data_IF_424469689261
#
_entry.id   IF_424469689261
#
_cell.length_a   1.000
_cell.length_b   1.000
_cell.length_c   1.000
_cell.angle_alpha   90.00
_cell.angle_beta   90.00
_cell.angle_gamma   90.00
#
_symmetry.space_group_name_H-M   'P 1'
#
loop_
_entity.id
_entity.type
_entity.pdbx_description
1 polymer ?
#
# COMPACT_ATOMS: atom_id res chain seq x y z
N UNK A 1 5.99 -1.45 -10.17
CA UNK A 1 6.80 -1.67 -8.79
C UNK A 1 5.97 -3.10 -8.58
N UNK A 2 6.66 -3.98 -7.69
CA UNK A 2 6.26 -4.94 -6.88
C UNK A 2 6.62 -4.95 -5.37
N UNK A 3 5.61 -5.70 -4.42
CA UNK A 3 5.60 -6.00 -2.88
C UNK A 3 5.04 -7.52 -2.89
N UNK A 4 6.34 -8.48 -2.13
CA UNK A 4 5.79 -9.27 -2.11
C UNK A 4 5.04 -9.45 -0.79
N UNK A 5 4.25 -10.47 -0.06
CA UNK A 5 3.98 -11.18 0.31
C UNK A 5 4.57 -11.57 1.49
N UNK A 6 3.86 -11.67 2.89
CA UNK A 6 4.83 -12.15 3.63
C UNK A 6 4.33 -13.49 4.30
N UNK A 7 4.83 -14.93 5.03
CA UNK A 7 4.56 -15.97 6.10
C UNK A 7 5.14 -15.81 7.00
N UNK A 8 4.48 -15.87 8.52
CA UNK A 8 5.75 -16.19 9.97
C UNK A 8 6.28 -17.32 9.27
N UNK A 9 7.09 -17.84 9.56
CA UNK A 9 7.70 -19.28 10.42
C UNK A 9 7.42 -18.97 11.43
N UNK A 10 7.65 -18.43 12.38
CA UNK A 10 7.46 -18.58 13.99
C UNK A 10 7.58 -17.17 14.34
N UNK A 11 7.20 -17.15 16.04
CA UNK A 11 6.89 -15.83 16.62
C UNK A 11 5.38 -15.20 16.51
N UNK A 12 4.27 -15.67 16.45
CA UNK A 12 2.91 -15.36 16.20
C UNK A 12 2.65 -14.47 17.63
N UNK A 13 1.86 -13.35 17.21
CA UNK A 13 1.46 -12.35 18.52
C UNK A 13 2.36 -12.14 19.36
N UNK A 14 4.10 -11.99 19.09
CA UNK A 14 5.10 -11.37 19.93
C UNK A 14 5.41 -10.47 20.00
N UNK A 15 5.32 -10.04 18.25
CA UNK A 15 5.73 -8.56 17.68
C UNK A 15 5.33 -7.03 18.23
N UNK A 16 4.52 -7.23 19.06
CA UNK A 16 3.48 -6.51 19.36
C UNK A 16 4.06 -6.41 21.00
N UNK A 17 5.12 -7.36 21.22
CA UNK A 17 5.31 -7.75 23.14
C UNK A 17 6.67 -7.53 22.56
N UNK A 18 7.50 -6.62 21.93
CA UNK A 18 8.72 -6.56 21.81
C UNK A 18 9.50 -8.40 21.73
N UNK A 19 9.05 -9.09 21.27
CA UNK A 19 9.49 -10.54 20.98
C UNK A 19 10.21 -10.71 20.00
N UNK A 20 10.73 -11.73 19.40
CA UNK A 20 11.22 -11.74 18.57
C UNK A 20 10.51 -12.83 17.59
N UNK A 21 10.64 -12.48 16.03
CA UNK A 21 9.49 -13.15 14.71
C UNK A 21 10.45 -13.47 13.69
N UNK A 22 10.63 -14.57 12.93
CA UNK A 22 10.58 -14.89 11.83
C UNK A 22 9.69 -15.01 10.62
N UNK A 23 9.56 -13.77 9.97
CA UNK A 23 8.78 -13.69 8.80
C UNK A 23 9.77 -13.91 8.15
N UNK A 24 9.58 -14.41 6.65
CA UNK A 24 10.04 -15.02 5.33
C UNK A 24 8.75 -14.51 4.08
N UNK A 25 9.04 -13.66 3.30
CA UNK A 25 8.71 -13.03 1.66
C UNK A 25 8.58 -14.06 1.03
N UNK A 26 7.46 -14.29 0.20
CA UNK A 26 6.98 -15.22 -0.39
C UNK A 26 6.70 -15.09 -1.78
N UNK A 27 7.01 -16.03 -3.03
CA UNK A 27 7.15 -16.12 -4.31
C UNK A 27 5.85 -14.74 -4.77
N UNK A 28 4.54 -14.92 -4.25
CA UNK A 28 3.65 -13.87 -4.29
C UNK A 28 3.74 -12.47 -4.01
N UNK A 29 2.92 -11.78 -4.61
CA UNK A 29 3.24 -10.00 -4.41
C UNK A 29 2.20 -9.67 -4.91
N UNK A 30 1.57 -8.42 -4.62
CA UNK A 30 1.07 -7.57 -5.15
C UNK A 30 2.02 -6.54 -6.41
N UNK A 31 1.47 -6.89 -7.63
CA UNK A 31 2.28 -5.95 -8.26
C UNK A 31 1.68 -4.71 -9.36
N UNK A 32 2.25 -3.76 -9.50
CA UNK A 32 1.13 -2.12 -10.08
C UNK A 32 2.32 -1.79 -10.97
N UNK A 33 1.86 -0.52 -11.68
CA UNK A 33 2.16 0.13 -12.87
C UNK A 33 1.58 1.78 -12.56
N UNK A 34 2.06 2.63 -12.42
CA UNK A 34 1.56 3.44 -12.24
C UNK A 34 2.21 5.02 -12.83
N UNK A 35 1.46 6.31 -13.05
CA UNK A 35 1.97 7.29 -14.17
C UNK A 35 1.35 8.79 -13.17
N UNK A 36 1.99 9.86 -13.31
CA UNK A 36 1.35 10.73 -12.83
C UNK A 36 0.21 11.20 -13.89
N UNK A 37 -0.70 11.68 -12.94
CA UNK A 37 -1.63 12.64 -13.61
C UNK A 37 -1.95 14.18 -13.65
N UNK A 38 -2.82 14.82 -14.41
CA UNK A 38 -2.40 16.28 -13.89
C UNK A 38 -3.57 17.15 -13.18
N UNK A 39 -4.25 15.65 -12.88
CA UNK A 39 -5.98 15.95 -12.38
C UNK A 39 -5.87 16.15 -10.55
N UNK A 40 -4.80 15.47 -10.01
CA UNK A 40 -4.98 15.78 -8.71
C UNK A 40 -5.47 14.97 -7.53
N UNK A 41 -6.05 13.62 -8.91
CA UNK A 41 -6.82 13.11 -8.39
C UNK A 41 -6.06 11.72 -8.23
N UNK A 42 -6.14 10.31 -7.49
CA UNK A 42 -5.96 9.21 -7.53
C UNK A 42 -6.71 8.33 -8.23
N UNK A 43 -6.65 7.89 -9.25
CA UNK A 43 -7.61 6.50 -9.78
C UNK A 43 -7.12 5.13 -10.09
N UNK A 44 -7.53 4.10 -9.92
CA UNK A 44 -6.91 2.99 -9.78
C UNK A 44 -7.88 1.60 -9.87
N UNK A 45 -7.36 1.26 -10.40
CA UNK A 45 -7.55 -0.15 -11.42
C UNK A 45 -6.93 -1.38 -10.62
N UNK A 46 -7.99 -2.20 -9.59
CA UNK A 46 -7.66 -3.58 -9.65
C UNK A 46 -9.19 -4.71 -9.51
N UNK A 47 -8.65 -5.62 -9.40
CA UNK A 47 -9.85 -7.27 -9.44
C UNK A 47 -10.29 -6.77 -8.33
N UNK A 48 -10.41 -6.06 -7.50
CA UNK A 48 -11.12 -5.54 -6.54
C UNK A 48 -11.92 -4.18 -6.19
N UNK A 49 -11.58 -3.71 -7.80
CA UNK A 49 -12.44 -2.26 -7.83
C UNK A 49 -13.58 -2.76 -8.99
N UNK A 50 -13.73 -3.85 -9.30
CA UNK A 50 -14.19 -4.34 -10.63
C UNK A 50 -13.76 -4.08 -11.88
N UNK A 51 -14.25 -3.27 -12.94
CA UNK A 51 -14.71 -3.48 -13.63
C UNK A 51 -14.51 -1.89 -14.08
N UNK A 52 -14.59 -0.77 -13.01
CA UNK A 52 -14.52 0.73 -13.59
C UNK A 52 -13.51 1.05 -12.21
N UNK A 53 -12.82 2.55 -12.31
CA UNK A 53 -11.76 2.72 -11.58
C UNK A 53 -12.65 3.14 -10.52
N UNK A 54 -11.83 2.86 -9.52
CA UNK A 54 -12.48 3.89 -8.36
C UNK A 54 -11.37 4.88 -8.14
N UNK A 55 -11.88 6.20 -7.78
CA UNK A 55 -11.43 7.89 -7.72
C UNK A 55 -11.38 8.41 -6.36
N UNK A 56 -10.29 9.29 -6.09
CA UNK A 56 -10.76 10.15 -4.90
C UNK A 56 -9.62 11.19 -5.20
N UNK A 57 -9.76 12.64 -5.06
CA UNK A 57 -9.05 13.69 -4.60
C UNK A 57 -8.09 13.86 -3.65
N UNK A 58 -6.86 14.16 -4.23
CA UNK A 58 -5.96 13.92 -3.15
C UNK A 58 -5.95 14.88 -1.66
N UNK A 59 -6.91 15.61 -1.77
CA UNK A 59 -7.07 16.09 -0.52
C UNK A 59 -8.60 16.06 0.25
N UNK A 60 -8.73 15.16 -0.43
CA UNK A 60 -9.97 13.92 0.50
C UNK A 60 -9.48 12.16 1.08
N UNK A 61 -8.50 12.56 1.67
CA UNK A 61 -8.14 11.47 2.29
C UNK A 61 -8.53 11.11 3.73
N UNK A 62 -10.43 10.94 3.36
CA UNK A 62 -10.98 10.40 4.45
C UNK A 62 -11.23 9.25 4.44
N UNK A 63 -11.35 8.08 5.83
CA UNK A 63 -11.65 6.99 5.72
C UNK A 63 -12.48 6.05 5.27
N UNK A 64 -12.61 5.25 4.32
CA UNK A 64 -13.79 4.75 3.46
C UNK A 64 -14.11 3.48 4.35
N UNK A 65 -15.80 3.11 4.04
CA UNK A 65 -16.51 1.99 4.53
C UNK A 65 -16.92 0.97 3.83
N UNK A 66 -17.61 -0.11 3.97
CA UNK A 66 -17.86 -0.88 3.18
C UNK A 66 -17.11 -1.60 2.44
N UNK A 67 -17.47 -1.21 1.06
CA UNK A 67 -16.53 -2.08 -0.36
C UNK A 67 -15.22 -1.46 -0.42
N UNK A 68 -15.56 0.08 -0.27
CA UNK A 68 -14.29 0.61 -0.96
C UNK A 68 -13.12 0.81 0.63
N UNK A 69 -13.22 -0.05 1.97
CA UNK A 69 -12.44 -0.02 2.73
C UNK A 69 -11.32 -0.28 2.52
N UNK A 70 -10.91 -1.41 1.58
CA UNK A 70 -9.22 -2.02 1.01
C UNK A 70 -8.70 -0.81 0.48
N UNK A 71 -9.37 0.78 0.22
CA UNK A 71 -8.76 2.48 0.20
C UNK A 71 -8.11 2.49 1.02
N UNK A 72 -8.21 1.97 2.37
CA UNK A 72 -7.97 2.96 3.37
C UNK A 72 -6.54 2.71 3.46
N UNK A 73 -6.06 1.45 3.42
CA UNK A 73 -4.56 1.21 2.96
C UNK A 73 -3.76 2.24 1.90
N UNK A 74 -4.36 2.61 0.76
CA UNK A 74 -3.48 3.62 0.39
C UNK A 74 -3.71 4.75 0.81
N UNK A 75 -5.00 5.22 1.26
CA UNK A 75 -5.09 6.72 1.48
C UNK A 75 -4.11 6.76 3.05
N UNK A 76 -4.24 5.97 3.44
CA UNK A 76 -3.16 5.72 5.06
C UNK A 76 -2.02 6.32 5.02
N UNK A 77 -1.38 4.96 3.43
CA UNK A 77 0.10 5.77 3.23
C UNK A 77 0.35 6.71 2.58
N UNK A 78 -0.71 7.43 1.70
CA UNK A 78 -0.87 9.09 0.92
C UNK A 78 -0.78 9.75 2.33
N UNK A 79 -1.49 9.79 3.10
CA UNK A 79 -1.18 10.87 4.46
C UNK A 79 -0.05 10.49 5.24
N UNK A 80 0.55 9.53 5.05
CA UNK A 80 1.63 9.46 6.11
C UNK A 80 2.98 10.10 5.30
N UNK A 81 3.12 9.65 3.94
CA UNK A 81 3.88 10.47 3.35
C UNK A 81 3.70 12.30 3.21
N UNK A 82 2.61 12.35 3.32
CA UNK A 82 2.30 13.61 3.34
C UNK A 82 2.94 14.52 5.14
N UNK A 83 1.89 13.56 5.93
CA UNK A 83 2.90 13.95 7.48
C UNK A 83 4.28 13.61 7.16
N UNK A 84 4.96 13.01 6.70
CA UNK A 84 6.49 13.01 6.48
C UNK A 84 7.38 14.38 5.63
N UNK A 85 6.37 15.45 4.72
CA UNK A 85 6.49 16.02 4.02
C UNK A 85 6.70 15.80 2.28
N UNK A 86 6.62 14.78 2.23
CA UNK A 86 6.40 14.16 0.72
C UNK A 86 5.06 14.44 0.33
N UNK A 87 4.51 15.77 -0.60
CA UNK A 87 3.23 15.40 -1.21
C UNK A 87 3.54 14.80 -2.64
N UNK A 88 2.56 13.66 -2.66
CA UNK A 88 2.09 13.27 -3.73
C UNK A 88 1.18 13.73 -4.59
N UNK A 89 2.01 13.19 -6.23
CA UNK A 89 0.94 13.67 -7.08
C UNK A 89 -0.30 13.39 -7.37
N UNK A 90 -1.19 13.88 -7.99
CA UNK A 90 -2.80 13.23 -8.54
C UNK A 90 -1.66 11.80 -9.99
N UNK A 91 -2.14 10.30 -9.56
CA UNK A 91 -1.92 9.48 -10.72
C UNK A 91 -2.82 8.32 -10.64
N UNK A 92 -2.02 8.18 -11.87
CA UNK A 92 -3.30 6.38 -11.89
C UNK A 92 -2.90 5.43 -11.74
N UNK A 93 -2.80 4.34 -10.93
CA UNK A 93 -2.27 3.30 -10.69
C UNK A 93 -3.38 2.26 -10.99
N UNK A 94 -2.60 0.81 -11.83
CA UNK A 94 -3.38 -0.54 -11.98
C UNK A 94 -2.92 -1.74 -10.89
N UNK A 95 -3.09 -1.96 -9.82
CA UNK A 95 -2.36 -3.20 -8.96
C UNK A 95 -3.47 -4.86 -9.65
N UNK A 96 -2.69 -5.26 -9.66
CA UNK A 96 -2.48 -7.31 -9.87
C UNK A 96 -1.83 -8.07 -8.39
N UNK A 97 -3.02 -9.04 -7.97
CA UNK A 97 -1.97 -9.82 -6.64
C UNK A 97 -2.03 -10.99 -7.53
N UNK A 98 -1.58 -11.92 -6.97
CA UNK A 98 -1.17 -13.21 -6.90
C UNK A 98 -1.46 -13.80 -5.18
N UNK A 99 -1.50 -13.00 -4.77
CA UNK A 99 -1.98 -13.46 -3.58
C UNK A 99 -2.93 -13.73 -2.94
N UNK A 100 -3.71 -15.20 -2.22
CA UNK A 100 -5.05 -15.39 -2.15
C UNK A 100 -5.30 -14.18 -1.03
N UNK A 101 -6.68 -13.98 -1.16
CA UNK A 101 -7.58 -12.74 -0.41
C UNK A 101 -7.61 -13.77 0.92
N UNK A 102 -7.37 -13.37 2.11
CA UNK A 102 -7.70 -13.69 3.58
C UNK A 102 -6.89 -14.73 4.20
N UNK A 103 -6.28 -15.23 3.32
CA UNK A 103 -5.36 -16.21 3.98
C UNK A 103 -4.02 -15.91 4.87
N UNK A 104 -4.29 -14.93 5.54
CA UNK A 104 -2.83 -14.44 6.10
C UNK A 104 -1.75 -14.21 5.69
N UNK A 105 -1.74 -13.99 4.40
CA UNK A 105 -0.47 -13.73 3.86
C UNK A 105 -0.22 -12.28 3.82
N UNK A 106 -0.52 -11.63 4.70
CA UNK A 106 -0.01 -9.59 5.00
C UNK A 106 -0.54 -8.94 3.38
N UNK A 107 -1.87 -9.24 2.78
CA UNK A 107 -2.36 -8.88 1.64
C UNK A 107 -2.15 -7.40 1.62
N UNK A 108 -2.39 -6.63 3.22
CA UNK A 108 -2.64 -5.13 3.15
C UNK A 108 -1.00 -4.73 3.27
N UNK A 109 -0.24 -5.17 4.06
CA UNK A 109 1.09 -4.98 4.07
C UNK A 109 1.86 -4.75 2.60
N UNK A 110 1.57 -5.38 1.58
CA UNK A 110 2.19 -5.79 0.44
C UNK A 110 1.56 -4.39 -0.33
N UNK A 111 0.23 -4.45 -0.08
CA UNK A 111 -0.14 -3.10 -1.19
C UNK A 111 -0.01 -1.69 -0.31
N UNK A 112 0.15 -1.64 0.41
CA UNK A 112 0.59 -0.39 1.78
C UNK A 112 2.11 0.01 0.93
N UNK A 113 2.74 -1.20 1.02
CA UNK A 113 4.50 -0.97 0.59
C UNK A 113 3.92 -0.81 -1.14
N UNK A 114 3.52 -1.40 -1.82
CA UNK A 114 3.48 -1.03 -3.09
C UNK A 114 3.07 0.06 -3.66
N UNK A 115 2.21 0.85 -2.83
CA UNK A 115 1.67 2.21 -3.00
C UNK A 115 3.08 3.11 -2.09
N UNK A 116 3.63 2.69 -1.17
CA UNK A 116 4.71 3.72 -0.98
C UNK A 116 5.53 3.52 -2.37
N UNK A 117 6.12 2.77 -2.94
CA UNK A 117 7.07 2.37 -3.67
C UNK A 117 6.57 3.34 -4.89
N UNK A 118 4.81 3.39 -5.11
CA UNK A 118 4.34 4.38 -6.48
C UNK A 118 4.60 5.78 -5.81
N UNK A 119 4.50 6.10 -4.37
CA UNK A 119 4.47 7.19 -3.87
C UNK A 119 6.26 8.18 -4.41
N UNK A 120 7.26 7.50 -4.22
CA UNK A 120 8.70 7.45 -4.12
C UNK A 120 8.99 7.30 -5.34
N UNK A 121 8.59 6.85 -6.65
CA UNK A 121 9.13 6.48 -7.97
C UNK A 121 8.25 7.50 -8.58
N UNK A 122 7.03 8.02 -8.33
CA UNK A 122 6.34 9.48 -8.80
C UNK A 122 7.27 10.72 -8.21
N UNK A 123 7.48 10.86 -7.07
CA UNK A 123 7.82 11.74 -6.54
C UNK A 123 9.47 12.20 -6.53
N UNK A 124 10.16 10.78 -6.95
CA UNK A 124 11.49 10.67 -6.71
C UNK A 124 12.07 10.50 -5.33
N UNK A 125 11.38 10.79 -4.27
CA UNK A 125 11.90 10.89 -3.18
C UNK A 125 11.71 9.70 -2.38
N UNK A 126 12.80 9.08 -2.16
CA UNK A 126 13.22 7.60 -1.73
C UNK A 126 13.28 7.78 0.08
N UNK A 127 11.88 7.14 0.90
CA UNK A 127 12.90 6.70 1.95
C UNK A 127 13.59 5.60 2.10
N UNK A 128 14.21 5.56 3.88
CA UNK A 128 14.45 4.47 4.02
C UNK A 128 13.85 3.06 4.08
N UNK A 129 14.30 1.94 3.43
CA UNK A 129 13.24 0.37 3.41
C UNK A 129 12.65 0.51 5.46
N UNK A 130 13.03 1.05 6.49
CA UNK A 130 13.02 1.07 7.83
C UNK A 130 11.52 2.17 7.81
N UNK A 131 12.01 3.20 7.70
CA UNK A 131 11.12 4.43 7.31
C UNK A 131 10.00 4.27 6.74
N UNK A 132 10.28 3.45 5.55
CA UNK A 132 9.00 3.00 4.80
C UNK A 132 8.34 2.34 5.46
N UNK A 133 8.72 1.10 6.15
CA UNK A 133 8.01 -0.05 6.48
C UNK A 133 6.99 0.77 7.67
N UNK A 134 7.65 1.72 8.54
CA UNK A 134 7.18 2.56 9.81
C UNK A 134 5.89 3.23 9.30
N UNK A 135 5.87 3.82 7.80
CA UNK A 135 4.79 5.12 8.23
C UNK A 135 3.79 3.81 6.84
N UNK A 136 4.03 2.50 6.41
CA UNK A 136 2.95 1.94 5.70
C UNK A 136 2.28 0.71 7.19
N UNK A 137 3.26 0.81 8.06
CA UNK A 137 2.63 0.20 9.44
C UNK A 137 1.66 1.43 10.34
N UNK A 138 2.06 2.46 10.06
CA UNK A 138 1.34 4.17 10.67
C UNK A 138 -0.67 4.04 9.96
N UNK A 139 -0.61 3.42 8.63
CA UNK A 139 -1.32 3.42 7.29
C UNK A 139 -3.01 3.11 7.83
#
# INVERSE_FOLDING_TARGET
MRAPGRINLIGEHVDYLDGLVLPAAIGRSITGAAARNDNGTVRLWSELAGTEPVSFHLDELSPRSGADKWLNYIIGVLAQFRAAGVEPPGFDAVFTADLPIGAGLSSSAALETATALVVEGLTGVRQDPVDRALLCQKA
#
